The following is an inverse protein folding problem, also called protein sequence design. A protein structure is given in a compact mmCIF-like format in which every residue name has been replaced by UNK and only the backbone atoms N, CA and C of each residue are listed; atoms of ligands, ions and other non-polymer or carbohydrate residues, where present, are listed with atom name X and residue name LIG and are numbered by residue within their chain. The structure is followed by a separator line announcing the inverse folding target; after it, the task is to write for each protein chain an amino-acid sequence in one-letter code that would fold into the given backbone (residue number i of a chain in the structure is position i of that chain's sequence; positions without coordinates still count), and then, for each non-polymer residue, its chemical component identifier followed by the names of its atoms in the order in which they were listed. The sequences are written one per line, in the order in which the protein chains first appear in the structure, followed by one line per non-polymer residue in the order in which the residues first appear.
data_IF_504778885071
#
_entry.id   IF_504778885071
#
_cell.length_a   1.000
_cell.length_b   1.000
_cell.length_c   1.000
_cell.angle_alpha   90.00
_cell.angle_beta   90.00
_cell.angle_gamma   90.00
#
_symmetry.space_group_name_H-M   'P 1'
#
loop_
_entity.id
_entity.type
_entity.pdbx_description
1 polymer ?
#
# COMPACT_ATOMS: atom_id res chain seq x y z
N UNK A 1 76.42 -20.47 45.91
CA UNK A 1 76.80 -19.22 44.56
C UNK A 1 75.55 -18.59 44.00
N UNK A 2 75.61 -17.23 44.11
CA UNK A 2 75.21 -16.13 43.60
C UNK A 2 73.69 -15.47 44.12
N UNK A 3 73.93 -14.29 45.10
CA UNK A 3 73.03 -13.77 45.07
C UNK A 3 72.86 -12.88 44.25
N UNK A 4 71.80 -12.29 44.11
CA UNK A 4 71.28 -10.76 44.08
C UNK A 4 69.98 -9.77 44.11
N UNK A 5 69.74 -9.19 44.98
CA UNK A 5 68.70 -8.39 45.40
C UNK A 5 68.61 -7.31 44.88
N UNK A 6 67.63 -6.51 44.33
CA UNK A 6 67.53 -5.08 44.00
C UNK A 6 66.03 -4.84 43.45
N UNK A 7 64.77 -4.39 43.99
CA UNK A 7 64.99 -3.05 44.56
C UNK A 7 64.21 -1.78 43.35
N UNK A 8 63.03 -1.53 43.54
CA UNK A 8 62.33 -0.55 43.26
C UNK A 8 62.88 0.33 42.76
N UNK A 9 62.45 0.81 41.35
CA UNK A 9 62.59 2.58 40.90
C UNK A 9 61.47 2.96 40.34
N UNK A 10 60.75 3.70 40.94
CA UNK A 10 59.89 4.63 40.49
C UNK A 10 60.44 6.04 39.31
N UNK A 11 60.04 5.63 37.94
CA UNK A 11 59.80 6.64 37.18
C UNK A 11 59.02 7.93 37.05
N UNK A 12 59.30 8.73 37.58
CA UNK A 12 58.85 10.05 37.31
C UNK A 12 59.15 10.72 36.20
N UNK A 13 57.99 11.34 35.21
CA UNK A 13 57.85 11.61 34.16
C UNK A 13 57.09 12.86 33.94
N UNK A 14 58.19 13.48 34.00
CA UNK A 14 57.38 15.49 33.98
C UNK A 14 57.75 15.67 32.49
N UNK A 15 56.72 15.97 31.83
CA UNK A 15 57.35 16.18 30.62
C UNK A 15 56.46 18.29 30.34
N UNK A 16 57.34 18.93 30.36
CA UNK A 16 57.40 20.37 29.79
C UNK A 16 56.02 20.47 29.17
N UNK A 17 55.13 21.77 29.70
CA UNK A 17 54.42 22.57 29.06
C UNK A 17 55.30 23.23 27.88
N UNK A 18 54.69 23.70 26.45
CA UNK A 18 54.93 24.64 25.51
C UNK A 18 53.51 25.06 25.35
N UNK A 19 53.99 26.31 26.07
CA UNK A 19 52.87 27.57 25.47
C UNK A 19 52.79 28.03 23.78
N UNK A 20 51.89 27.72 23.24
CA UNK A 20 51.84 27.73 21.56
C UNK A 20 51.34 29.11 21.62
N UNK A 21 51.27 30.39 21.96
CA UNK A 21 50.67 31.61 21.04
C UNK A 21 50.15 31.43 19.49
N UNK A 22 48.70 30.97 19.68
CA UNK A 22 47.67 31.47 18.93
C UNK A 22 47.33 32.79 18.28
N UNK A 23 47.93 33.36 16.97
CA UNK A 23 47.27 34.82 16.96
C UNK A 23 45.81 34.94 16.22
N UNK A 24 45.08 35.67 17.07
CA UNK A 24 43.52 35.42 16.43
C UNK A 24 43.34 35.92 15.32
N UNK A 25 43.00 35.50 14.27
CA UNK A 25 42.74 35.74 12.98
C UNK A 25 41.53 36.63 13.24
N UNK A 26 41.09 37.30 12.86
CA UNK A 26 39.84 38.11 12.47
C UNK A 26 39.07 37.53 11.41
N UNK A 27 38.27 36.80 11.08
CA UNK A 27 36.98 36.43 10.18
C UNK A 27 35.99 37.42 10.44
N UNK A 28 35.86 38.10 8.82
CA UNK A 28 34.80 38.95 9.09
C UNK A 28 33.21 37.59 8.82
N UNK A 29 32.69 37.66 9.41
CA UNK A 29 31.43 37.11 8.86
C UNK A 29 30.61 37.82 7.55
N UNK A 30 30.37 36.91 7.31
CA UNK A 30 29.40 37.03 5.59
C UNK A 30 27.95 37.12 6.31
N UNK A 31 27.01 37.55 6.29
CA UNK A 31 25.43 37.59 6.72
C UNK A 31 25.02 36.46 5.97
N UNK A 32 24.25 35.36 6.49
CA UNK A 32 23.83 34.46 5.86
C UNK A 32 22.99 35.23 4.55
N UNK A 33 22.80 35.05 3.32
CA UNK A 33 21.72 35.08 2.56
C UNK A 33 20.04 35.33 3.00
N UNK A 34 18.53 35.76 2.60
CA UNK A 34 17.81 35.13 2.90
C UNK A 34 17.29 34.03 2.73
N UNK A 35 16.87 32.99 3.38
CA UNK A 35 17.40 31.26 2.84
C UNK A 35 15.80 30.75 1.84
N UNK A 36 16.06 30.54 0.97
CA UNK A 36 14.89 30.18 0.30
C UNK A 36 14.36 29.05 1.12
N UNK A 37 12.84 29.29 1.09
CA UNK A 37 12.08 28.79 1.99
C UNK A 37 11.70 27.33 1.04
N UNK A 38 12.57 26.27 1.82
CA UNK A 38 12.10 25.07 0.87
C UNK A 38 10.55 24.75 1.36
N UNK A 39 9.71 24.94 0.41
CA UNK A 39 8.11 24.49 0.54
C UNK A 39 8.22 23.23 1.54
N UNK A 40 7.36 23.11 2.71
CA UNK A 40 7.34 22.32 3.02
C UNK A 40 6.44 21.11 2.57
N UNK A 41 7.02 20.13 1.91
CA UNK A 41 6.44 18.94 1.22
C UNK A 41 5.24 18.63 2.15
N UNK A 42 3.99 18.29 1.54
CA UNK A 42 3.49 16.91 2.51
C UNK A 42 3.70 16.22 3.03
N UNK A 43 3.77 15.88 4.24
CA UNK A 43 4.45 14.83 4.77
C UNK A 43 3.80 13.35 4.17
N UNK A 44 4.81 12.52 3.97
CA UNK A 44 4.29 11.25 3.53
C UNK A 44 3.38 10.57 4.00
N UNK A 45 2.12 9.77 3.68
CA UNK A 45 1.60 8.86 4.71
C UNK A 45 2.34 8.42 5.24
N UNK A 46 2.02 7.65 6.47
CA UNK A 46 2.70 6.36 7.31
C UNK A 46 2.07 5.01 6.61
N UNK A 47 1.02 4.86 6.21
CA UNK A 47 0.42 3.90 5.88
C UNK A 47 -0.76 4.15 5.05
N UNK A 48 -0.72 2.74 4.11
CA UNK A 48 -1.71 2.72 2.64
C UNK A 48 -2.40 1.48 2.86
N UNK A 49 -3.60 1.91 2.65
CA UNK A 49 -4.54 0.92 2.49
C UNK A 49 -5.23 0.42 1.03
N UNK A 50 -4.77 -0.43 0.24
CA UNK A 50 -5.05 -0.70 -0.95
C UNK A 50 -6.24 -1.61 -1.31
N UNK A 51 -7.58 -1.37 -1.11
CA UNK A 51 -8.81 -2.42 -1.50
C UNK A 51 -8.57 -2.88 -3.15
N UNK A 52 -8.91 -3.70 -3.38
CA UNK A 52 -8.94 -4.52 -4.30
C UNK A 52 -9.88 -5.12 -4.85
N UNK A 53 -10.92 -4.91 -5.43
CA UNK A 53 -12.41 -5.02 -5.98
C UNK A 53 -12.67 -6.02 -6.94
N UNK A 54 -13.73 -6.63 -6.85
CA UNK A 54 -13.87 -7.32 -8.84
C UNK A 54 -15.41 -7.15 -8.74
N UNK A 55 -15.58 -7.28 -10.32
CA UNK A 55 -17.26 -7.01 -10.76
C UNK A 55 -17.39 -5.20 -10.51
N UNK A 56 -16.50 -4.45 -10.15
CA UNK A 56 -17.25 -2.86 -9.77
C UNK A 56 -16.46 -2.25 -10.80
N UNK A 57 -17.75 -0.92 -11.22
CA UNK A 57 -17.56 -0.02 -12.11
C UNK A 57 -18.54 1.10 -11.30
N UNK A 58 -18.71 2.19 -11.79
CA UNK A 58 -19.35 3.89 -11.50
C UNK A 58 -20.94 3.56 -11.17
N UNK A 59 -21.32 2.28 -12.21
CA UNK A 59 -22.98 2.50 -11.68
C UNK A 59 -22.83 1.68 -10.89
N UNK A 60 -22.10 0.73 -10.50
CA UNK A 60 -22.31 0.13 -8.81
C UNK A 60 -21.97 0.97 -7.53
N UNK A 61 -22.01 2.25 -7.90
CA UNK A 61 -22.54 3.34 -6.57
C UNK A 61 -23.86 4.29 -6.73
N UNK A 62 -24.31 3.60 -8.40
CA UNK A 62 -25.85 4.18 -8.18
C UNK A 62 -27.15 3.56 -7.20
N UNK A 63 -27.66 4.73 -6.69
CA UNK A 63 -28.79 4.56 -5.79
C UNK A 63 -28.20 4.52 -4.29
N UNK A 64 -26.92 4.83 -4.43
CA UNK A 64 -26.33 4.81 -2.91
C UNK A 64 -25.86 3.79 -2.33
N UNK A 65 -25.62 2.62 -3.32
CA UNK A 65 -25.20 0.74 -2.71
C UNK A 65 -24.34 0.94 -1.57
N UNK A 66 -23.24 1.91 -1.94
CA UNK A 66 -21.99 1.77 -1.42
C UNK A 66 -21.26 2.81 -0.52
N UNK A 67 -22.17 3.70 -0.04
CA UNK A 67 -21.37 5.25 0.82
C UNK A 67 -20.25 5.45 1.23
N UNK A 68 -19.47 4.24 1.78
CA UNK A 68 -18.05 4.30 2.33
C UNK A 68 -17.53 4.62 1.19
N UNK A 69 -17.56 3.97 0.37
CA UNK A 69 -16.74 4.45 -1.22
C UNK A 69 -17.19 5.50 -1.65
N UNK A 70 -18.14 5.91 -1.56
CA UNK A 70 -18.92 7.28 -2.73
C UNK A 70 -18.23 7.98 -2.19
N UNK A 71 -18.29 8.33 -0.51
CA UNK A 71 -17.44 8.82 0.21
C UNK A 71 -16.04 9.39 -0.15
N UNK A 72 -15.16 8.39 -0.28
CA UNK A 72 -13.33 8.14 -0.99
C UNK A 72 -14.15 8.42 -2.08
N UNK A 73 -14.81 8.78 -3.21
CA UNK A 73 -15.06 9.05 -3.95
C UNK A 73 -14.36 10.63 -4.34
N UNK A 74 -15.84 11.15 -3.14
CA UNK A 74 -15.79 12.56 -3.19
C UNK A 74 -15.07 13.34 -2.56
N UNK A 75 -14.23 12.79 -1.87
CA UNK A 75 -12.92 13.08 -1.09
C UNK A 75 -11.58 12.49 -1.46
N UNK A 76 -11.65 12.09 -2.56
CA UNK A 76 -10.57 11.60 -3.25
C UNK A 76 -10.32 12.08 -4.48
N UNK A 77 -9.32 11.95 -5.25
CA UNK A 77 -8.61 11.48 -7.26
C UNK A 77 -9.37 10.80 -7.95
N UNK A 78 -10.18 10.37 -8.44
CA UNK A 78 -10.61 9.25 -9.20
C UNK A 78 -10.48 9.30 -10.53
N UNK A 79 -10.63 8.27 -11.53
CA UNK A 79 -11.01 7.72 -12.71
C UNK A 79 -11.72 6.45 -12.92
N UNK A 80 -12.61 6.47 -13.76
CA UNK A 80 -13.51 5.25 -13.79
C UNK A 80 -13.24 4.12 -15.10
N UNK A 81 -11.90 4.66 -15.40
CA UNK A 81 -11.57 5.02 -16.94
C UNK A 81 -10.10 4.42 -17.09
N UNK A 82 -9.04 3.49 -15.48
CA UNK A 82 -8.28 2.71 -15.70
C UNK A 82 -8.18 1.44 -16.78
N UNK A 83 -7.00 1.39 -17.00
CA UNK A 83 -6.73 0.29 -18.17
C UNK A 83 -6.42 -0.58 -17.63
N UNK A 84 -6.92 -1.95 -17.29
CA UNK A 84 -6.36 -3.25 -17.15
C UNK A 84 -5.68 -3.89 -17.87
N UNK A 85 -5.25 -5.14 -18.15
CA UNK A 85 -4.48 -5.88 -18.63
C UNK A 85 -5.27 -7.22 -18.84
N UNK A 86 -4.12 -7.40 -20.00
CA UNK A 86 -4.24 -8.96 -20.96
C UNK A 86 -3.44 -10.27 -20.68
N UNK A 87 -4.24 -11.17 -20.32
CA UNK A 87 -5.79 -11.52 -20.28
C UNK A 87 -6.04 -10.75 -19.35
N UNK A 88 -7.86 -10.37 -19.67
CA UNK A 88 -8.58 -9.85 -17.80
C UNK A 88 -9.17 -11.16 -16.99
N UNK A 89 -7.97 -11.74 -16.43
CA UNK A 89 -8.05 -12.82 -15.31
C UNK A 89 -7.70 -11.96 -14.15
N UNK A 90 -8.24 -13.10 -12.86
CA UNK A 90 -8.17 -12.49 -11.72
C UNK A 90 -6.70 -12.51 -11.31
N UNK A 91 -5.70 -13.70 -11.16
CA UNK A 91 -4.39 -13.61 -11.03
C UNK A 91 -3.40 -12.79 -11.55
N UNK A 92 -3.39 -12.76 -13.34
CA UNK A 92 -2.84 -12.50 -13.64
C UNK A 92 -2.93 -10.81 -13.77
N UNK A 93 -3.72 -10.15 -13.67
CA UNK A 93 -4.31 -8.65 -13.09
C UNK A 93 -3.54 -8.23 -11.45
N UNK A 94 -4.20 -9.06 -10.77
CA UNK A 94 -3.33 -9.39 -9.47
C UNK A 94 -2.08 -9.02 -9.48
N UNK A 95 -1.11 -10.02 -10.36
CA UNK A 95 0.20 -10.11 -10.41
C UNK A 95 0.72 -8.62 -10.92
N UNK A 96 -0.10 -8.36 -12.14
CA UNK A 96 0.04 -6.98 -12.63
C UNK A 96 0.26 -5.83 -11.99
N UNK A 97 -0.62 -5.89 -10.83
CA UNK A 97 -0.89 -5.03 -10.10
C UNK A 97 0.30 -4.72 -8.87
N UNK A 98 0.72 -5.54 -8.44
CA UNK A 98 1.43 -5.88 -7.08
C UNK A 98 2.99 -5.91 -7.96
N UNK A 99 2.93 -5.77 -9.22
CA UNK A 99 4.84 -5.95 -10.05
C UNK A 99 4.79 -4.54 -10.70
N UNK A 100 3.83 -4.39 -11.04
CA UNK A 100 3.83 -2.78 -11.69
C UNK A 100 4.52 -3.29 -12.91
N UNK A 101 4.10 -4.75 -13.70
CA UNK A 101 4.52 -5.20 -14.92
C UNK A 101 3.40 -5.64 -15.43
N UNK A 102 3.24 -5.74 -17.46
CA UNK A 102 2.52 -6.52 -17.71
C UNK A 102 3.06 -7.92 -17.77
N UNK A 103 1.28 -8.28 -18.55
CA UNK A 103 1.41 -9.90 -17.86
C UNK A 103 2.72 -10.71 -18.75
N UNK A 104 3.37 -10.02 -20.17
CA UNK A 104 4.03 -10.72 -21.14
C UNK A 104 5.75 -10.28 -20.06
N UNK A 105 5.65 -9.67 -19.20
CA UNK A 105 7.16 -9.30 -18.66
C UNK A 105 6.83 -10.41 -16.95
N UNK A 106 5.79 -10.45 -17.02
CA UNK A 106 6.10 -11.09 -14.97
C UNK A 106 5.73 -12.70 -15.43
N UNK A 107 4.66 -12.94 -16.19
CA UNK A 107 5.12 -14.50 -16.87
C UNK A 107 3.69 -15.12 -16.88
N UNK A 108 2.76 -14.45 -15.53
CA UNK A 108 1.48 -15.17 -14.93
C UNK A 108 0.49 -14.36 -16.26
N UNK A 109 0.22 -15.69 -16.70
CA UNK A 109 -1.07 -16.11 -18.16
C UNK A 109 -2.16 -17.00 -17.42
N UNK A 110 -2.04 -17.68 -16.06
CA UNK A 110 -3.29 -18.75 -15.85
C UNK A 110 -4.09 -17.93 -14.44
N UNK A 111 -4.98 -18.83 -14.53
CA UNK A 111 -5.70 -17.94 -12.91
C UNK A 111 -5.89 -19.20 -12.29
N UNK A 112 -4.97 -19.81 -11.96
CA UNK A 112 -5.58 -21.04 -10.81
C UNK A 112 -4.09 -21.45 -10.00
N UNK A 113 -4.08 -21.13 -8.89
CA UNK A 113 -3.22 -22.16 -8.13
C UNK A 113 -2.59 -23.49 -8.60
N UNK A 114 -1.45 -22.94 -9.37
CA UNK A 114 -0.45 -24.30 -9.26
C UNK A 114 0.73 -24.21 -8.65
N UNK A 115 0.73 -25.65 -7.55
CA UNK A 115 2.21 -25.50 -6.68
C UNK A 115 3.46 -25.17 -7.37
N UNK A 116 3.83 -26.56 -8.87
CA UNK A 116 4.71 -26.64 -9.61
C UNK A 116 5.34 -25.64 -10.23
N UNK A 117 4.51 -24.35 -10.58
CA UNK A 117 5.15 -22.85 -10.92
C UNK A 117 5.90 -22.13 -9.89
N UNK A 118 5.79 -22.77 -8.78
CA UNK A 118 6.25 -21.65 -7.41
C UNK A 118 5.85 -20.12 -7.83
N UNK A 119 6.50 -19.31 -7.00
CA UNK A 119 6.19 -17.67 -6.66
C UNK A 119 6.90 -17.01 -7.48
N UNK A 120 6.08 -16.13 -8.27
CA UNK A 120 6.48 -15.04 -9.44
C UNK A 120 8.00 -14.48 -8.91
N UNK A 121 8.84 -14.68 -10.47
CA UNK A 121 10.64 -14.32 -9.85
C UNK A 121 10.46 -12.61 -9.85
N UNK A 122 9.72 -11.66 -10.59
CA UNK A 122 9.59 -10.82 -10.74
C UNK A 122 9.41 -9.56 -9.36
N UNK A 123 9.78 -8.87 -8.50
CA UNK A 123 9.91 -8.17 -7.49
C UNK A 123 8.74 -7.48 -7.45
N UNK A 124 7.92 -7.80 -6.29
CA UNK A 124 6.58 -6.95 -5.91
C UNK A 124 6.89 -6.25 -5.26
N UNK A 125 5.38 -5.13 -4.86
CA UNK A 125 6.06 -4.61 -3.54
C UNK A 125 5.87 -4.21 -2.49
N UNK A 126 5.67 -5.76 -2.31
CA UNK A 126 6.66 -6.17 -0.66
C UNK A 126 7.66 -6.14 -0.94
N UNK A 127 8.54 -6.55 -1.76
CA UNK A 127 9.76 -7.34 -1.95
C UNK A 127 10.79 -5.27 -1.49
N UNK A 128 9.83 -4.34 -2.32
CA UNK A 128 10.65 -3.10 -1.89
C UNK A 128 10.39 -2.57 -0.66
N UNK A 129 8.80 -2.83 0.22
CA UNK A 129 8.50 -2.14 1.19
C UNK A 129 9.74 -2.88 2.18
N UNK A 130 10.13 -4.51 1.95
CA UNK A 130 10.87 -4.62 2.83
C UNK A 130 12.62 -4.11 2.34
N UNK A 131 13.30 -3.92 1.33
CA UNK A 131 14.15 -3.58 1.41
C UNK A 131 14.47 -2.03 1.47
N UNK A 132 13.59 -0.95 1.63
CA UNK A 132 13.22 -0.03 1.96
C UNK A 132 12.95 -0.12 3.71
N UNK A 133 13.78 -0.51 3.98
CA UNK A 133 13.81 -0.60 5.67
C UNK A 133 12.66 -1.43 6.26
N UNK A 134 12.53 -2.67 6.10
CA UNK A 134 11.71 -3.35 6.70
C UNK A 134 10.24 -3.03 6.99
N UNK A 135 9.45 -2.14 6.12
CA UNK A 135 8.02 -1.30 5.98
C UNK A 135 7.24 -2.84 6.63
N UNK A 136 6.56 -3.18 7.25
CA UNK A 136 5.50 -4.28 7.54
C UNK A 136 4.67 -4.14 6.54
N UNK A 137 3.61 -5.21 5.66
CA UNK A 137 2.72 -5.20 4.80
C UNK A 137 2.16 -6.36 5.39
N UNK A 138 0.81 -6.34 4.96
CA UNK A 138 -0.22 -7.23 5.48
C UNK A 138 -1.23 -7.51 4.27
N UNK A 139 -1.37 -8.76 3.93
CA UNK A 139 -2.29 -9.23 2.95
C UNK A 139 -3.42 -9.99 3.04
N UNK A 140 -5.08 -9.69 2.94
CA UNK A 140 -5.62 -10.35 2.81
C UNK A 140 -6.27 -10.67 1.53
N UNK A 141 -6.17 -12.00 1.08
CA UNK A 141 -6.49 -12.50 -0.01
C UNK A 141 -7.66 -13.32 -0.36
N UNK A 142 -8.92 -12.87 -0.94
CA UNK A 142 -10.14 -13.70 -0.30
C UNK A 142 -10.37 -14.98 -2.11
N UNK A 143 -9.33 -15.26 -2.43
CA UNK A 143 -9.58 -16.15 -3.31
C UNK A 143 -8.36 -17.48 -3.57
N UNK A 144 -8.25 -18.43 -3.80
CA UNK A 144 -7.17 -19.40 -3.47
C UNK A 144 -6.17 -19.87 -4.82
N UNK A 145 -6.84 -18.41 -6.38
CA UNK A 145 -5.66 -18.32 -7.22
C UNK A 145 -4.95 -17.17 -6.77
N UNK A 146 -5.10 -16.82 -5.87
CA UNK A 146 -3.96 -16.10 -5.14
C UNK A 146 -3.10 -16.16 -4.07
N UNK A 147 -3.13 -17.88 -4.24
CA UNK A 147 -1.86 -18.27 -3.49
C UNK A 147 -0.22 -18.11 -3.68
N UNK A 148 -0.84 -18.15 -5.51
CA UNK A 148 0.24 -18.43 -6.40
C UNK A 148 1.24 -17.05 -5.84
N UNK A 149 0.64 -15.30 -5.40
CA UNK A 149 1.51 -14.90 -5.43
C UNK A 149 1.76 -14.35 -3.59
N UNK A 150 1.54 -15.17 -2.75
CA UNK A 150 1.73 -15.19 -1.71
C UNK A 150 2.77 -15.75 -1.22
N UNK A 151 4.03 -15.10 -1.26
CA UNK A 151 5.70 -15.72 -1.27
C UNK A 151 5.76 -15.12 0.46
N UNK A 152 6.15 -16.25 1.22
CA UNK A 152 6.98 -16.05 1.98
C UNK A 152 7.80 -14.88 1.83
N UNK A 153 7.70 -13.95 3.19
CA UNK A 153 8.49 -12.72 3.10
C UNK A 153 8.84 -12.78 4.48
N UNK A 154 9.87 -11.83 5.45
CA UNK A 154 10.29 -11.42 6.47
C UNK A 154 9.19 -10.02 7.14
N UNK A 155 8.67 -8.92 6.72
CA UNK A 155 8.00 -8.23 6.56
C UNK A 155 6.35 -8.60 6.07
N UNK A 156 5.95 -9.23 5.42
CA UNK A 156 5.46 -9.25 4.80
C UNK A 156 3.94 -10.63 5.18
N UNK A 157 3.01 -10.45 5.80
CA UNK A 157 1.87 -11.05 6.76
C UNK A 157 0.75 -11.98 5.53
N UNK A 158 0.39 -12.93 4.84
CA UNK A 158 -0.21 -13.33 4.22
C UNK A 158 -1.26 -13.76 4.72
N UNK A 159 -2.79 -13.23 4.79
CA UNK A 159 -4.02 -14.22 5.19
C UNK A 159 -4.96 -14.44 4.17
N UNK A 160 -5.13 -16.00 3.80
CA UNK A 160 -6.23 -16.43 2.95
C UNK A 160 -7.37 -16.63 3.31
N UNK A 161 -8.33 -16.65 2.47
CA UNK A 161 -9.59 -16.99 2.10
C UNK A 161 -10.34 -17.58 1.48
N UNK A 162 -10.40 -18.61 0.63
CA UNK A 162 -10.70 -19.13 -0.41
C UNK A 162 -12.23 -19.58 -1.00
N UNK A 163 -12.89 -20.01 -1.77
CA UNK A 163 -14.29 -20.00 -1.82
C UNK A 163 -14.30 -21.62 -1.54
N UNK A 164 -13.32 -22.62 -1.50
CA UNK A 164 -14.04 -24.01 -1.06
C UNK A 164 -13.84 -24.10 0.63
N UNK A 165 -13.75 -22.82 1.00
CA UNK A 165 -14.09 -22.59 2.76
C UNK A 165 -15.56 -21.59 3.05
N UNK A 166 -16.61 -22.28 3.13
CA UNK A 166 -17.39 -22.19 3.23
C UNK A 166 -17.86 -20.86 4.23
N UNK A 167 -16.93 -20.60 4.97
CA UNK A 167 -17.01 -19.37 6.07
C UNK A 167 -16.34 -18.38 5.23
N UNK A 168 -15.84 -18.80 4.27
CA UNK A 168 -14.82 -16.93 3.22
C UNK A 168 -16.30 -16.10 2.82
N UNK A 169 -15.89 -14.83 3.69
CA UNK A 169 -16.78 -13.79 3.35
C UNK A 169 -15.86 -12.50 3.67
N UNK A 170 -16.34 -11.44 2.78
CA UNK A 170 -15.99 -9.84 3.73
C UNK A 170 -15.70 -9.84 4.93
N UNK A 171 -16.95 -10.62 5.72
CA UNK A 171 -16.61 -10.71 7.59
C UNK A 171 -15.66 -10.78 8.04
N UNK A 172 -14.87 -12.55 7.62
CA UNK A 172 -13.92 -13.30 7.79
C UNK A 172 -13.03 -12.29 7.65
N UNK A 173 -12.61 -11.68 6.30
CA UNK A 173 -11.29 -10.85 6.28
C UNK A 173 -11.28 -9.82 6.87
N UNK A 174 -12.11 -9.14 7.25
CA UNK A 174 -12.03 -7.88 8.62
C UNK A 174 -11.77 -9.11 10.06
N UNK A 175 -12.10 -9.64 10.10
CA UNK A 175 -12.28 -10.20 11.28
C UNK A 175 -10.45 -10.67 11.35
N UNK A 176 -9.63 -11.38 10.14
CA UNK A 176 -8.52 -11.61 10.49
C UNK A 176 -7.52 -10.35 10.59
N UNK A 177 -7.99 -9.01 9.93
CA UNK A 177 -7.72 -8.43 10.03
C UNK A 177 -7.38 -7.21 11.35
N UNK A 178 -8.71 -7.71 11.72
CA UNK A 178 -8.48 -7.19 13.40
C UNK A 178 -7.93 -7.98 14.51
N UNK A 179 -7.18 -9.37 14.01
CA UNK A 179 -6.66 -10.23 14.53
C UNK A 179 -5.38 -9.80 14.58
N UNK A 180 -5.00 -9.19 12.86
CA UNK A 180 -3.89 -8.79 12.78
C UNK A 180 -3.48 -7.61 13.78
N UNK A 181 -4.45 -6.52 13.71
CA UNK A 181 -4.03 -5.41 14.52
C UNK A 181 -3.99 -5.80 16.23
N UNK A 182 -4.46 -6.53 16.51
CA UNK A 182 -4.41 -7.20 18.30
C UNK A 182 -3.25 -7.63 18.01
N UNK A 183 -2.56 -8.31 17.35
CA UNK A 183 -1.47 -8.86 17.38
C UNK A 183 -0.26 -8.07 17.11
N UNK A 184 -0.75 -6.97 16.43
CA UNK A 184 0.40 -6.14 16.19
C UNK A 184 1.02 -5.05 16.82
N UNK A 185 -0.13 -4.77 17.94
CA UNK A 185 -0.16 -4.06 18.99
C UNK A 185 -0.23 -4.40 20.84
N UNK A 186 0.08 -6.06 20.41
CA UNK A 186 -0.53 -7.16 21.81
C UNK A 186 1.61 -6.35 22.61
N UNK A 187 2.09 -6.10 21.85
CA UNK A 187 3.71 -5.92 22.45
C UNK A 187 4.55 -7.62 22.82
N UNK A 188 3.91 -8.20 22.22
CA UNK A 188 4.19 -10.11 22.20
C UNK A 188 4.12 -10.69 21.12
N UNK A 189 5.54 -10.74 20.10
CA UNK A 189 5.32 -10.93 18.54
C UNK A 189 4.90 -12.62 19.29
N UNK A 190 3.85 -13.14 18.70
CA UNK A 190 3.40 -14.42 19.12
C UNK A 190 3.34 -15.12 17.50
N UNK A 191 4.52 -15.65 17.17
CA UNK A 191 4.79 -16.75 16.03
C UNK A 191 4.81 -15.72 14.44
N UNK A 192 5.09 -15.86 13.44
CA UNK A 192 5.48 -15.88 12.44
C UNK A 192 5.46 -13.65 12.33
N UNK A 193 6.69 -13.30 12.51
CA UNK A 193 6.83 -11.79 13.30
C UNK A 193 6.04 -10.87 12.65
N UNK A 194 5.00 -10.59 13.55
CA UNK A 194 4.00 -9.26 13.13
C UNK A 194 4.33 -8.27 14.23
N UNK A 195 5.66 -7.09 13.93
CA UNK A 195 6.59 -6.67 14.48
C UNK A 195 5.04 -5.21 14.68
N UNK A 196 4.64 -4.34 14.00
CA UNK A 196 4.16 -3.55 14.00
C UNK A 196 2.82 -3.50 12.88
N UNK A 197 2.02 -2.08 12.83
CA UNK A 197 1.22 -2.06 12.18
C UNK A 197 0.92 -2.17 10.83
N UNK A 198 0.32 -2.55 10.11
CA UNK A 198 1.25 -2.64 8.80
C UNK A 198 1.15 -1.09 7.62
N UNK A 199 2.27 -0.79 7.38
CA UNK A 199 2.91 0.43 6.16
C UNK A 199 1.56 0.01 4.89
N UNK A 200 1.69 -0.95 4.76
CA UNK A 200 0.72 -1.63 3.40
C UNK A 200 -0.79 -2.49 4.03
N UNK A 201 -1.15 -2.06 4.08
CA UNK A 201 -2.61 -3.18 3.75
C UNK A 201 -3.17 -3.29 2.63
N UNK A 202 -3.30 -4.47 2.20
CA UNK A 202 -4.08 -5.40 0.71
C UNK A 202 -5.19 -5.88 1.12
N UNK A 203 -6.57 -5.60 0.89
CA UNK A 203 -7.62 -6.30 1.01
C UNK A 203 -8.79 -6.59 -0.20
N UNK A 204 -8.76 -8.18 -0.62
CA UNK A 204 -9.36 -8.02 -2.05
C UNK A 204 -10.78 -9.02 -1.38
N UNK A 205 -11.39 -8.47 -2.12
CA UNK A 205 -13.09 -8.08 -1.78
C UNK A 205 -13.62 -8.72 -3.21
N UNK A 206 -14.11 -10.09 -3.77
CA UNK A 206 -14.31 -10.37 -5.22
C UNK A 206 -15.75 -10.44 -4.93
N UNK A 207 -16.68 -10.55 -3.82
CA UNK A 207 -17.83 -10.81 -3.29
C UNK A 207 -18.84 -10.52 -4.64
N UNK A 208 -18.83 -8.85 -4.84
CA UNK A 208 -19.64 -8.18 -5.85
C UNK A 208 -19.37 -8.88 -7.02
N UNK A 209 -18.65 -8.95 -7.92
CA UNK A 209 -18.32 -9.70 -8.77
C UNK A 209 -18.45 -10.95 -8.87
N UNK A 210 -18.10 -11.91 -7.77
CA UNK A 210 -19.08 -13.44 -7.85
C UNK A 210 -20.51 -13.30 -7.80
N UNK A 211 -21.40 -12.44 -7.50
CA UNK A 211 -22.54 -12.54 -7.14
C UNK A 211 -23.12 -11.79 -8.63
N UNK A 212 -22.35 -10.85 -9.29
CA UNK A 212 -22.83 -10.36 -10.31
C UNK A 212 -22.51 -11.23 -11.91
N UNK A 213 -21.56 -12.52 -11.45
CA UNK A 213 -21.32 -13.81 -12.45
C UNK A 213 -22.54 -14.44 -12.08
N UNK A 214 -22.55 -14.89 -11.06
CA UNK A 214 -23.63 -15.81 -10.93
C UNK A 214 -25.40 -15.75 -11.00
N UNK A 215 -25.69 -14.34 -10.35
CA UNK A 215 -27.40 -14.22 -10.46
C UNK A 215 -27.22 -12.61 -11.24
N UNK A 216 -26.39 -12.03 -12.51
CA UNK A 216 -26.24 -11.24 -12.86
C UNK A 216 -26.26 -9.91 -12.19
N UNK A 217 -25.74 -8.84 -13.05
CA UNK A 217 -25.29 -7.44 -12.31
C UNK A 217 -26.37 -6.60 -11.85
N UNK A 218 -27.78 -6.49 -12.74
CA UNK A 218 -29.04 -5.93 -12.26
C UNK A 218 -29.80 -6.87 -10.91
N UNK A 219 -28.77 -7.64 -10.35
CA UNK A 219 -29.59 -8.36 -9.47
C UNK A 219 -29.91 -8.04 -8.08
N UNK A 220 -30.52 -8.75 -7.19
CA UNK A 220 -30.62 -8.02 -5.86
C UNK A 220 -29.48 -8.59 -5.35
N UNK A 221 -28.98 -9.81 -5.20
CA UNK A 221 -27.62 -10.36 -5.04
C UNK A 221 -26.29 -9.58 -5.38
N UNK A 222 -26.07 -9.28 -6.10
CA UNK A 222 -25.00 -8.44 -6.52
C UNK A 222 -25.40 -6.91 -5.79
N UNK A 223 -26.67 -6.60 -5.82
CA UNK A 223 -26.76 -5.30 -4.96
C UNK A 223 -26.03 -5.25 -3.54
N UNK A 224 -26.37 -6.47 -2.56
CA UNK A 224 -26.46 -6.93 -1.39
C UNK A 224 -25.34 -7.52 -1.43
N UNK A 225 -24.49 -7.65 -2.36
CA UNK A 225 -23.19 -8.54 -2.12
C UNK A 225 -22.45 -6.88 -2.44
N UNK A 226 -22.29 -5.89 -3.28
CA UNK A 226 -21.94 -4.46 -2.95
C UNK A 226 -22.02 -4.17 -1.62
N UNK A 227 -23.43 -4.15 -0.88
CA UNK A 227 -23.29 -3.77 0.47
C UNK A 227 -22.30 -4.12 1.35
N UNK A 228 -22.40 -5.43 0.87
CA UNK A 228 -21.20 -6.59 2.05
C UNK A 228 -20.37 -6.20 2.02
N UNK A 229 -19.81 -5.64 0.73
CA UNK A 229 -18.34 -4.92 0.33
C UNK A 229 -17.65 -3.77 1.28
N UNK A 230 -19.03 -2.71 0.91
CA UNK A 230 -19.08 -1.21 1.16
C UNK A 230 -19.02 -1.90 3.36
N UNK A 231 -19.58 -2.56 3.60
CA UNK A 231 -19.57 -2.71 4.91
C UNK A 231 -18.15 -3.39 5.26
N UNK A 232 -17.58 -3.77 4.66
CA UNK A 232 -15.97 -4.62 4.97
C UNK A 232 -15.19 -3.18 4.97
N UNK A 233 -15.43 -2.39 3.61
CA UNK A 233 -14.51 -0.93 3.62
C UNK A 233 -14.86 0.03 4.82
N UNK A 234 -15.60 0.13 5.16
CA UNK A 234 -16.16 0.67 6.14
C UNK A 234 -15.23 0.11 7.86
N UNK A 235 -15.78 -1.20 7.73
CA UNK A 235 -14.98 -2.33 9.28
C UNK A 235 -13.41 -1.42 8.62
N UNK A 236 -13.09 -1.39 8.33
CA UNK A 236 -11.80 -1.72 7.44
C UNK A 236 -10.81 -0.20 8.03
N UNK A 237 -12.02 1.02 7.45
CA UNK A 237 -11.68 2.35 7.91
C UNK A 237 -11.55 2.89 9.00
N UNK A 238 -13.14 2.22 9.89
CA UNK A 238 -13.39 2.59 11.14
C UNK A 238 -12.31 1.60 12.28
N UNK A 239 -11.54 1.05 12.10
CA UNK A 239 -10.43 0.10 12.49
C UNK A 239 -9.11 1.19 12.48
N UNK A 240 -9.02 1.55 11.47
CA UNK A 240 -7.94 2.95 11.12
C UNK A 240 -7.95 4.11 12.05
N UNK A 241 -9.36 3.99 12.42
CA UNK A 241 -9.57 5.62 13.14
C UNK A 241 -9.42 5.10 14.68
N UNK A 242 -10.05 3.93 15.15
CA UNK A 242 -9.90 2.89 16.53
C UNK A 242 -8.78 3.12 16.71
N UNK A 243 -7.51 3.40 15.99
CA UNK A 243 -5.73 2.99 15.88
C UNK A 243 -5.40 4.27 15.89
N UNK A 244 -6.17 5.24 16.01
CA UNK A 244 -5.74 6.61 15.81
C UNK A 244 -4.79 6.83 14.71
N UNK A 245 -5.20 6.26 13.25
CA UNK A 245 -4.23 6.18 12.39
C UNK A 245 -4.95 6.79 10.89
N UNK A 246 -6.26 7.76 11.05
CA UNK A 246 -6.77 7.78 9.55
C UNK A 246 -5.57 9.66 9.26
N UNK A 247 -5.40 9.92 10.13
CA UNK A 247 -4.48 11.30 9.82
C UNK A 247 -3.34 11.06 9.05
N UNK A 248 -3.03 9.85 9.07
CA UNK A 248 -1.61 9.82 8.41
C UNK A 248 -1.69 8.31 7.23
N UNK A 249 -3.00 7.88 6.96
CA UNK A 249 -3.70 7.02 6.11
C UNK A 249 -3.79 7.23 4.70
N UNK A 250 -3.28 7.12 3.52
CA UNK A 250 -4.04 7.11 2.18
C UNK A 250 -4.51 5.83 1.57
N UNK A 251 -5.93 5.80 1.21
CA UNK A 251 -6.82 5.20 0.75
C UNK A 251 -6.76 4.73 -0.87
N UNK A 252 -6.43 3.88 -1.11
CA UNK A 252 -6.61 3.27 -2.83
C UNK A 252 -7.53 2.43 -2.67
N UNK A 253 -8.38 2.54 -3.56
CA UNK A 253 -9.55 1.69 -4.65
C UNK A 253 -9.56 1.66 -5.94
N UNK A 254 -9.21 -0.07 -6.34
CA UNK A 254 -9.24 -0.10 -7.83
C UNK A 254 -9.92 -1.59 -7.67
N UNK A 255 -10.37 -2.05 -8.86
CA UNK A 255 -10.44 -3.73 -9.22
C UNK A 255 -9.69 -4.04 -10.05
N UNK A 256 -9.95 -5.43 -10.40
CA UNK A 256 -9.26 -5.95 -11.07
C UNK A 256 -10.12 -6.46 -12.46
N UNK A 257 -11.75 -6.44 -11.88
CA UNK A 257 -12.52 -6.10 -13.07
C UNK A 257 -13.43 -5.23 -12.87
N UNK A 258 -14.17 -4.69 -14.55
CA UNK A 258 -15.76 -4.25 -14.08
C UNK A 258 -16.92 -4.83 -14.19
N UNK A 259 -17.84 -4.40 -14.07
CA UNK A 259 -18.97 -4.98 -14.39
C UNK A 259 -19.46 -5.54 -15.63
N UNK A 260 -19.46 -6.95 -15.74
CA UNK A 260 -20.20 -7.33 -17.17
C UNK A 260 -19.13 -8.54 -17.47
N UNK A 261 -17.48 -8.41 -16.45
CA UNK A 261 -16.81 -9.66 -16.46
C UNK A 261 -16.25 -10.20 -15.79
N UNK A 262 -16.42 -11.76 -16.03
CA UNK A 262 -15.76 -12.65 -15.22
C UNK A 262 -14.11 -12.75 -15.49
N UNK A 263 -13.82 -12.24 -13.96
CA UNK A 263 -12.26 -12.63 -13.98
C UNK A 263 -11.58 -13.78 -13.15
N UNK A 264 -12.63 -14.48 -12.96
CA UNK A 264 -12.97 -16.27 -12.78
C UNK A 264 -12.91 -17.02 -14.17
N UNK A 265 -13.12 -16.43 -15.07
CA UNK A 265 -13.36 -17.44 -16.23
C UNK A 265 -12.00 -17.91 -16.77
N UNK A 266 -12.29 -19.50 -17.74
CA UNK A 266 -11.56 -19.75 -17.73
C UNK A 266 -10.44 -19.54 -19.37
N UNK A 267 -11.75 -18.21 -20.14
CA UNK A 267 -11.24 -18.08 -21.15
C UNK A 267 -11.01 -16.75 -21.17
N UNK A 268 -9.96 -15.40 -21.20
CA UNK A 268 -10.48 -14.48 -21.64
C UNK A 268 -11.40 -13.49 -22.62
N UNK A 269 -11.18 -11.97 -21.60
CA UNK A 269 -12.26 -11.36 -23.39
C UNK A 269 -11.32 -10.43 -23.72
N UNK A 270 -11.64 -10.30 -24.48
CA UNK A 270 -10.84 -10.19 -25.72
C UNK A 270 -10.20 -8.57 -25.74
N UNK A 271 -10.74 -7.52 -24.87
CA UNK A 271 -10.50 -6.39 -24.59
C UNK A 271 -10.02 -6.15 -23.10
N UNK A 272 -9.16 -4.88 -23.26
CA UNK A 272 -8.71 -4.81 -21.95
C UNK A 272 -9.92 -3.88 -20.78
N UNK A 273 -10.05 -4.74 -19.90
CA UNK A 273 -11.07 -4.35 -18.93
C UNK A 273 -10.80 -3.26 -18.20
N UNK A 274 -12.00 -2.45 -18.29
CA UNK A 274 -11.97 -0.63 -17.80
C UNK A 274 -12.54 -0.75 -16.34
N UNK A 275 -11.55 -0.39 -15.36
CA UNK A 275 -11.52 -0.15 -14.01
C UNK A 275 -11.61 0.72 -13.26
N UNK A 276 -12.54 1.06 -11.89
CA UNK A 276 -12.42 2.18 -11.47
C UNK A 276 -10.83 2.35 -10.47
N UNK A 277 -10.43 3.58 -10.40
CA UNK A 277 -9.05 3.66 -9.71
C UNK A 277 -9.15 5.24 -9.14
N UNK A 278 -9.62 4.82 -7.59
CA UNK A 278 -9.68 6.00 -6.66
C UNK A 278 -8.62 6.30 -5.69
N UNK A 279 -7.86 7.37 -5.50
CA UNK A 279 -7.43 7.19 -4.13
C UNK A 279 -7.93 8.75 -3.54
N UNK A 280 -7.86 8.35 -1.71
CA UNK A 280 -8.48 9.45 -1.00
C UNK A 280 -7.43 9.22 -0.01
N UNK A 281 -7.35 10.56 1.19
CA UNK A 281 -6.45 10.85 2.12
C UNK A 281 -5.52 11.85 2.13
N UNK A 282 -4.81 11.40 3.22
CA UNK A 282 -2.90 12.36 3.46
C UNK A 282 -2.90 11.98 1.88
N UNK A 283 -2.27 13.89 1.64
CA UNK A 283 -1.57 14.09 0.07
C UNK A 283 -2.12 14.33 -1.00
N UNK A 284 -3.63 14.15 -0.71
CA UNK A 284 -4.31 13.75 -1.89
C UNK A 284 -5.35 14.51 -2.27
N UNK A 285 -5.60 15.34 -3.41
CA UNK A 285 -6.43 16.11 -4.04
C UNK A 285 -7.56 16.13 -3.79
N UNK A 286 -8.80 16.85 -3.31
CA UNK A 286 -9.75 16.49 -2.93
C UNK A 286 -10.70 16.58 -3.77
N UNK A 287 -11.89 15.76 -4.05
CA UNK A 287 -12.66 15.79 -5.89
C UNK A 287 -12.79 16.08 -6.68
N UNK A 288 -10.72 15.62 -7.15
CA UNK A 288 -10.58 15.69 -8.76
C UNK A 288 -10.94 14.48 -9.24
N UNK A 289 -10.90 14.73 -10.53
CA UNK A 289 -11.06 14.25 -11.62
C UNK A 289 -9.67 13.97 -12.27
N UNK A 290 -9.29 12.45 -12.19
CA UNK A 290 -7.91 12.12 -12.85
C UNK A 290 -7.70 12.55 -14.56
N UNK A 291 -7.16 12.99 -15.50
CA UNK A 291 -7.08 13.09 -16.42
C UNK A 291 -6.48 12.48 -17.43
N UNK A 292 -5.41 12.42 -16.68
CA UNK A 292 -3.82 11.51 -17.31
C UNK A 292 -4.46 10.33 -17.38
N UNK A 293 -4.15 9.37 -18.80
CA UNK A 293 -4.37 7.50 -18.56
C UNK A 293 -3.53 7.23 -17.31
N UNK A 294 -4.07 6.13 -17.02
CA UNK A 294 -4.08 5.37 -15.89
C UNK A 294 -4.08 3.97 -16.07
N UNK A 295 -3.07 2.92 -15.35
CA UNK A 295 -2.80 1.33 -16.05
C UNK A 295 -3.30 0.85 -14.17
N UNK A 296 -3.89 0.14 -14.32
CA UNK A 296 -3.09 -0.75 -13.27
C UNK A 296 -2.16 -0.66 -12.69
N UNK A 297 -0.73 -1.26 -13.62
CA UNK A 297 0.15 -1.62 -13.09
C UNK A 297 1.09 -0.37 -12.59
N UNK A 298 0.20 1.01 -12.41
CA UNK A 298 1.14 2.28 -12.14
C UNK A 298 0.40 2.30 -10.78
N UNK A 299 -0.12 1.32 -10.09
CA UNK A 299 -0.87 1.28 -8.70
C UNK A 299 0.58 1.07 -7.96
N UNK A 300 1.49 0.07 -8.16
CA UNK A 300 2.64 -0.37 -7.29
C UNK A 300 3.29 0.68 -7.45
N UNK A 301 3.72 1.84 -8.23
CA UNK A 301 4.55 3.00 -8.27
C UNK A 301 4.06 4.17 -7.17
N UNK A 302 2.41 4.31 -7.53
CA UNK A 302 2.08 5.09 -7.13
C UNK A 302 1.83 5.33 -5.21
N UNK A 303 1.45 3.89 -4.89
CA UNK A 303 1.69 3.45 -3.12
C UNK A 303 3.02 3.29 -2.50
N UNK A 304 4.34 3.14 -4.00
CA UNK A 304 5.77 3.60 -3.28
C UNK A 304 5.77 5.26 -3.00
N UNK A 305 5.02 6.07 -4.16
CA UNK A 305 5.36 7.77 -4.21
C UNK A 305 4.46 8.18 -2.79
N UNK A 306 3.29 7.33 -2.26
CA UNK A 306 2.87 7.78 -1.68
C UNK A 306 3.49 7.53 0.16
N UNK A 307 3.79 6.65 0.00
CA UNK A 307 4.86 6.05 1.13
C UNK A 307 6.28 6.79 1.44
N UNK A 308 6.22 7.71 0.14
CA UNK A 308 8.07 8.27 0.20
C UNK A 308 8.77 7.68 -0.20
N UNK A 309 8.57 6.54 -0.61
CA UNK A 309 9.88 5.02 -1.78
C UNK A 309 9.68 5.30 -2.91
N UNK A 310 11.43 5.40 -3.14
CA UNK A 310 11.76 5.77 -4.75
C UNK A 310 10.93 4.16 -5.68
N UNK A 311 10.86 4.90 -6.61
CA UNK A 311 10.06 3.14 -7.22
C UNK A 311 11.37 2.77 -8.38
N UNK A 312 11.44 1.92 -8.48
CA UNK A 312 12.63 0.67 -8.90
C UNK A 312 12.29 0.50 -10.49
N UNK A 313 13.61 0.16 -11.43
CA UNK A 313 14.10 0.68 -12.31
C UNK A 313 13.54 -0.85 -13.32
N UNK A 314 13.08 -2.13 -12.35
CA UNK A 314 12.71 -3.44 -12.66
C UNK A 314 10.91 -2.84 -13.25
N UNK A 315 10.59 -2.14 -12.81
CA UNK A 315 8.51 -1.63 -13.20
C UNK A 315 9.03 -0.69 -13.86
N UNK A 316 7.66 -1.40 -14.71
CA UNK A 316 7.30 -0.22 -15.84
C UNK A 316 5.78 0.51 -15.55
N UNK A 317 5.55 0.43 -14.06
CA UNK A 317 4.81 1.45 -13.25
C UNK A 317 5.25 2.55 -13.79
N UNK A 318 4.42 3.58 -13.32
CA UNK A 318 4.88 4.69 -13.06
C UNK A 318 3.42 5.76 -12.25
N UNK A 319 4.24 6.79 -11.29
CA UNK A 319 3.63 6.93 -10.23
C UNK A 319 2.30 7.93 -10.77
N UNK A 320 1.08 7.97 -10.96
CA UNK A 320 -0.03 8.79 -10.78
C UNK A 320 0.22 10.32 -10.77
N UNK A 321 1.49 10.98 -10.84
CA UNK A 321 1.48 12.37 -10.34
C UNK A 321 0.68 13.18 -9.91
N UNK A 322 -0.42 13.03 -10.88
CA UNK A 322 -1.70 14.29 -10.96
C UNK A 322 -2.46 14.10 -9.95
N UNK A 323 -2.32 13.45 -8.73
CA UNK A 323 -3.25 13.22 -7.67
C UNK A 323 -2.35 13.91 -6.22
N UNK A 324 -1.49 13.94 -6.31
CA UNK A 324 -0.93 14.59 -5.46
C UNK A 324 -0.72 16.21 -5.02
N UNK A 325 -1.03 16.72 -3.84
CA UNK A 325 -1.23 18.04 -3.53
C UNK A 325 0.44 18.79 -3.43
N UNK A 326 0.56 19.49 -4.14
CA UNK A 326 1.86 20.83 -4.11
C UNK A 326 1.85 21.40 -3.00
N UNK A 327 2.98 21.08 -2.40
CA UNK A 327 3.43 22.08 -1.01
C UNK A 327 2.52 23.23 -0.87
N UNK A 328 2.10 23.75 -1.62
CA UNK A 328 1.52 25.35 -1.64
C UNK A 328 0.50 25.10 -1.58
N UNK A 329 -0.67 24.16 -1.39
CA UNK A 329 -2.09 24.03 -1.36
C UNK A 329 -2.26 23.40 0.41
N UNK A 330 -1.56 22.65 0.99
CA UNK A 330 -1.19 22.00 2.11
C UNK A 330 -1.82 23.17 2.80
N UNK A 331 -1.08 23.97 3.03
CA UNK A 331 -1.48 25.58 3.89
C UNK A 331 -2.74 26.10 4.04
N UNK A 332 -3.57 25.86 2.82
CA UNK A 332 -4.44 26.51 2.70
C UNK A 332 -6.26 26.08 3.23
N UNK A 333 -5.87 24.87 3.80
CA UNK A 333 -6.85 24.40 4.37
C UNK A 333 -7.21 25.25 5.98
N UNK A 334 -8.86 25.45 6.26
CA UNK A 334 -9.32 26.29 6.66
C UNK A 334 -9.16 25.66 8.05
N UNK A 335 -9.33 26.70 9.17
CA UNK A 335 -8.67 26.59 10.38
C UNK A 335 -10.14 25.42 10.93
N UNK A 336 -9.85 24.20 11.79
CA UNK A 336 -11.03 23.81 12.36
C UNK A 336 -11.85 24.80 13.41
N UNK A 337 -13.24 24.50 13.10
CA UNK A 337 -14.04 25.41 13.89
C UNK A 337 -14.38 24.91 14.78
N UNK A 338 -13.43 25.37 16.09
CA UNK A 338 -13.60 25.08 17.41
C UNK A 338 -15.13 26.01 18.03
N UNK A 339 -15.83 25.17 18.24
CA UNK A 339 -16.80 25.32 19.04
C UNK A 339 -18.33 24.60 19.26
#
# INVERSE_FOLDING_TARGET
MVSTSWRHHTIIVGFLMVLLETTVGSSAQSAPAPGVRTAVSASPSEHVILFVLEGFGQDSLKGGTMPSLSKLVKEGSVTWSATGVKPALRLPTMASLITGLPVEKHGINWNFFEFSRGYPRSPSMFDYLDLSGGRDSAIFYMDESLYQLARPEPYTDYQLCGALRPECSPNKIVAFIRQYFRKATSGHGYGHAILSLPHLLVVHLPEAGRAGVAHGWNSKEYRDALRTVDTAIKSVLDLFKEYTLSDRTTVVVTALSGQGTDPGADAPTTDAPVVPWIVSGVGIKHGQVIHQPVSIIDTGATVMRILGLETHTEWDSKAVEEIFQTAAAASAAPPSKKQ
#
